data_IF_480512413706
#
_entry.id   IF_480512413706
#
_cell.length_a   1.000
_cell.length_b   1.000
_cell.length_c   1.000
_cell.angle_alpha   90.00
_cell.angle_beta   90.00
_cell.angle_gamma   90.00
#
_symmetry.space_group_name_H-M   'P 1'
#
loop_
_entity.id
_entity.type
_entity.pdbx_description
1 polymer ?
#
# COMPACT_ATOMS: atom_id res chain seq x y z
N UNK A 1 -17.09 15.02 -9.61
CA UNK A 1 -17.67 13.82 -8.50
C UNK A 1 -16.56 12.67 -8.10
N UNK A 2 -16.12 13.13 -6.80
CA UNK A 2 -15.04 11.80 -6.36
C UNK A 2 -15.40 10.33 -6.70
N UNK A 3 -14.38 9.97 -7.15
CA UNK A 3 -15.03 8.35 -7.29
C UNK A 3 -14.76 7.69 -6.07
N UNK A 4 -15.79 6.76 -5.60
CA UNK A 4 -16.98 5.75 -5.00
C UNK A 4 -16.89 4.48 -5.15
N UNK A 5 -17.54 4.08 -4.29
CA UNK A 5 -17.43 1.93 -4.42
C UNK A 5 -17.62 1.39 -5.34
N UNK A 6 -18.41 2.06 -6.11
CA UNK A 6 -19.02 1.07 -7.54
C UNK A 6 -17.97 1.60 -8.46
N UNK A 7 -17.38 2.78 -8.56
CA UNK A 7 -16.27 2.70 -9.49
C UNK A 7 -14.95 1.76 -9.41
N UNK A 8 -15.13 2.09 -8.10
CA UNK A 8 -13.71 0.71 -7.50
C UNK A 8 -14.04 -0.69 -7.77
N UNK A 9 -15.37 -1.46 -7.60
CA UNK A 9 -15.71 -2.46 -8.14
C UNK A 9 -16.03 -2.44 -10.01
N UNK A 10 -16.44 -1.42 -10.39
CA UNK A 10 -16.68 -1.76 -11.77
C UNK A 10 -15.17 -1.52 -12.45
N UNK A 11 -13.88 -1.27 -11.98
CA UNK A 11 -12.65 -1.43 -11.97
C UNK A 11 -12.35 -2.58 -12.34
N UNK A 12 -12.44 -2.99 -11.05
CA UNK A 12 -12.16 -4.95 -10.41
C UNK A 12 -12.67 -5.86 -11.54
N UNK A 13 -14.43 -5.61 -11.79
CA UNK A 13 -15.07 -6.62 -12.71
C UNK A 13 -14.08 -6.47 -14.11
N UNK A 14 -14.04 -5.19 -14.22
CA UNK A 14 -13.64 -4.85 -15.79
C UNK A 14 -12.43 -5.72 -15.77
N UNK A 15 -11.48 -5.77 -14.85
CA UNK A 15 -10.09 -6.51 -15.08
C UNK A 15 -10.10 -8.16 -14.62
N UNK A 16 -11.11 -8.66 -14.05
CA UNK A 16 -11.58 -9.93 -14.08
C UNK A 16 -11.23 -9.98 -12.72
N UNK A 17 -10.80 -9.64 -11.71
CA UNK A 17 -10.26 -9.43 -10.23
C UNK A 17 -11.73 -9.78 -9.41
N UNK A 18 -12.90 -9.61 -9.91
CA UNK A 18 -14.12 -9.74 -9.31
C UNK A 18 -15.13 -10.18 -10.10
N UNK A 19 -15.28 -11.23 -9.97
CA UNK A 19 -15.90 -12.56 -10.51
C UNK A 19 -17.64 -12.94 -9.92
N UNK A 20 -17.32 -13.11 -8.85
CA UNK A 20 -18.78 -13.83 -7.86
C UNK A 20 -19.25 -11.98 -7.48
N UNK A 21 -21.00 -11.79 -7.96
CA UNK A 21 -21.28 -10.70 -7.47
C UNK A 21 -21.67 -10.62 -6.28
N UNK A 22 -21.63 -11.80 -5.28
CA UNK A 22 -21.90 -11.20 -3.72
C UNK A 22 -20.64 -10.46 -3.09
N UNK A 23 -19.42 -11.10 -3.87
CA UNK A 23 -18.29 -9.76 -3.62
C UNK A 23 -18.42 -8.58 -4.25
N UNK A 24 -19.44 -7.75 -5.56
CA UNK A 24 -19.88 -6.52 -5.63
C UNK A 24 -20.23 -6.22 -4.88
N UNK A 25 -21.40 -6.40 -4.09
CA UNK A 25 -22.31 -5.90 -3.10
C UNK A 25 -21.33 -5.96 -2.06
N UNK A 26 -20.02 -6.45 -1.65
CA UNK A 26 -19.54 -6.14 -0.19
C UNK A 26 -18.69 -4.85 -0.89
N UNK A 27 -18.07 -4.84 -1.68
CA UNK A 27 -17.31 -3.47 -2.32
C UNK A 27 -18.10 -2.05 -2.21
N UNK A 28 -19.63 -2.10 -3.04
CA UNK A 28 -20.29 -1.21 -2.91
C UNK A 28 -20.93 -1.03 -1.92
N UNK A 29 -21.07 -1.59 -0.31
CA UNK A 29 -21.86 -1.40 0.45
C UNK A 29 -20.84 -1.22 1.72
N UNK A 30 -19.37 -1.45 1.41
CA UNK A 30 -17.97 -1.39 2.78
C UNK A 30 -17.53 -0.20 2.35
N UNK A 31 -17.53 0.70 3.19
CA UNK A 31 -17.43 2.53 2.45
C UNK A 31 -15.32 2.00 2.78
N UNK A 32 -14.32 2.13 2.01
CA UNK A 32 -13.05 1.86 1.95
C UNK A 32 -12.11 2.94 3.04
N UNK A 33 -12.42 4.27 3.14
CA UNK A 33 -12.05 5.07 3.33
C UNK A 33 -11.71 5.81 4.59
N UNK A 34 -13.21 5.31 5.45
CA UNK A 34 -12.38 4.91 7.02
C UNK A 34 -11.31 4.33 7.30
N UNK A 35 -11.13 3.00 6.29
CA UNK A 35 -10.11 2.29 7.31
C UNK A 35 -8.69 2.73 6.58
N UNK A 36 -8.74 4.10 5.36
CA UNK A 36 -7.23 4.89 5.32
C UNK A 36 -7.46 5.88 5.68
N UNK A 37 -7.45 6.39 6.71
CA UNK A 37 -7.08 7.96 6.92
C UNK A 37 -5.97 8.37 6.11
N UNK A 38 -5.14 8.03 5.93
CA UNK A 38 -3.78 8.57 5.68
C UNK A 38 -3.05 7.51 4.61
N UNK A 39 -2.25 7.97 3.93
CA UNK A 39 -1.13 6.61 3.45
C UNK A 39 -0.01 7.43 2.75
N UNK A 40 1.06 6.59 2.36
CA UNK A 40 2.25 6.94 1.61
C UNK A 40 2.44 6.77 -0.08
N UNK A 41 3.06 7.73 -0.50
CA UNK A 41 3.03 7.57 -1.85
C UNK A 41 4.26 7.74 -2.19
N UNK A 42 4.62 7.77 -3.29
CA UNK A 42 6.19 7.85 -4.00
C UNK A 42 6.21 8.79 -5.11
N UNK A 43 6.73 9.82 -4.54
CA UNK A 43 6.46 10.80 -6.07
C UNK A 43 8.32 10.38 -6.49
N UNK A 44 8.41 11.65 -7.30
CA UNK A 44 9.50 11.66 -8.09
C UNK A 44 10.89 12.41 -6.79
N UNK A 45 10.18 12.75 -6.04
CA UNK A 45 11.20 13.52 -4.90
C UNK A 45 11.08 12.64 -3.36
N UNK A 46 10.31 11.83 -3.50
CA UNK A 46 10.63 10.78 -2.67
C UNK A 46 9.04 10.52 -1.77
N UNK A 47 8.71 10.17 -0.38
CA UNK A 47 8.06 9.61 -0.12
C UNK A 47 6.76 10.81 0.92
N UNK A 48 6.05 10.80 0.16
CA UNK A 48 4.58 11.70 0.37
C UNK A 48 3.39 11.19 0.98
N UNK A 49 3.51 11.49 2.28
CA UNK A 49 2.00 11.59 3.20
C UNK A 49 0.61 12.01 2.64
N UNK A 50 -0.31 11.52 2.23
CA UNK A 50 -1.47 11.98 1.80
C UNK A 50 -2.45 11.24 2.81
N UNK A 51 -3.23 12.70 3.50
CA UNK A 51 -4.09 12.87 4.42
C UNK A 51 -5.85 12.72 4.12
N UNK A 52 -6.72 12.81 4.58
CA UNK A 52 -8.14 12.93 4.67
C UNK A 52 -8.45 14.59 4.44
N UNK A 53 -7.66 15.24 4.62
CA UNK A 53 -7.52 16.59 4.02
C UNK A 53 -6.94 16.83 2.73
N UNK A 54 -6.28 16.16 2.33
CA UNK A 54 -5.60 16.52 0.63
C UNK A 54 -7.46 16.30 -0.29
N UNK A 55 -7.26 17.01 -1.16
CA UNK A 55 -8.34 17.35 -1.86
C UNK A 55 -7.99 15.89 -2.98
N UNK A 56 -6.86 15.17 -2.91
CA UNK A 56 -7.40 14.29 -3.85
C UNK A 56 -7.36 13.02 -3.03
N UNK A 57 -7.42 12.83 -1.98
CA UNK A 57 -7.30 11.91 -0.86
C UNK A 57 -8.04 10.99 -1.50
N UNK A 58 -9.54 10.85 -1.81
CA UNK A 58 -10.82 10.14 -1.60
C UNK A 58 -10.75 9.77 -2.84
N UNK A 59 -10.43 10.52 -4.07
CA UNK A 59 -9.74 9.72 -5.36
C UNK A 59 -8.92 8.46 -5.39
N UNK A 60 -7.69 8.62 -4.68
CA UNK A 60 -6.92 7.74 -4.44
C UNK A 60 -7.23 6.57 -3.63
N UNK A 61 -7.83 7.17 -2.61
CA UNK A 61 -8.43 6.01 -1.64
C UNK A 61 -8.97 4.63 -2.73
N UNK A 62 -9.80 5.12 -3.71
CA UNK A 62 -11.02 4.13 -4.41
C UNK A 62 -9.78 3.81 -5.75
N UNK A 63 -8.44 3.93 -6.12
CA UNK A 63 -7.99 3.10 -7.13
C UNK A 63 -8.12 1.75 -6.84
N UNK A 64 -7.99 0.71 -7.95
CA UNK A 64 -6.98 -0.19 -7.64
C UNK A 64 -5.96 -0.18 -7.33
N UNK A 65 -5.30 0.10 -6.29
CA UNK A 65 -3.82 0.19 -6.55
C UNK A 65 -3.85 -0.02 -4.81
N UNK A 66 -2.56 -0.58 -4.20
CA UNK A 66 -1.98 -0.99 -2.98
C UNK A 66 -2.08 0.15 -2.77
N UNK A 67 -2.04 0.74 -1.57
CA UNK A 67 -1.97 2.24 -0.27
C UNK A 67 -1.40 1.58 0.69
N UNK A 68 0.12 2.23 0.82
CA UNK A 68 1.13 2.15 2.27
C UNK A 68 0.20 3.14 3.28
N UNK A 69 -0.68 2.04 4.32
CA UNK A 69 -0.96 2.93 5.20
C UNK A 69 -0.10 2.82 6.62
N UNK A 70 0.89 2.05 6.22
CA UNK A 70 1.79 1.35 7.26
C UNK A 70 3.54 1.61 7.12
N UNK A 71 4.23 2.56 7.56
CA UNK A 71 5.68 2.41 7.19
C UNK A 71 6.34 1.29 8.22
N UNK A 72 6.72 0.23 8.03
CA UNK A 72 7.85 -0.78 9.35
C UNK A 72 8.93 -0.61 8.61
N UNK A 73 10.14 -0.68 9.17
CA UNK A 73 11.47 -0.62 9.04
C UNK A 73 11.72 -1.90 8.59
N UNK A 74 11.22 -2.70 7.64
CA UNK A 74 11.20 -3.52 6.64
C UNK A 74 10.22 -4.47 6.32
N UNK A 75 10.59 -4.29 4.77
CA UNK A 75 10.19 -4.82 3.83
C UNK A 75 7.85 -4.11 3.43
N UNK A 76 7.76 -4.46 2.77
CA UNK A 76 6.18 -4.22 2.02
C UNK A 76 6.53 -5.01 0.49
N UNK A 77 5.73 -6.26 0.11
CA UNK A 77 5.88 -6.26 -0.93
C UNK A 77 5.35 -6.38 -2.31
N UNK A 78 4.62 -4.94 -1.53
CA UNK A 78 3.15 -4.35 -2.87
C UNK A 78 3.43 -4.04 -4.05
N UNK A 79 3.32 -4.21 -5.24
CA UNK A 79 3.25 -4.14 -6.59
C UNK A 79 2.39 -3.01 -6.57
N UNK A 80 3.28 -1.71 -6.43
CA UNK A 80 2.41 -0.44 -7.75
C UNK A 80 2.79 -0.18 -9.18
N UNK A 81 2.20 -0.47 -10.05
CA UNK A 81 2.91 0.49 -11.19
C UNK A 81 3.16 -0.76 -11.79
N UNK A 82 3.58 -2.03 -12.23
CA UNK A 82 4.15 -2.65 -13.45
C UNK A 82 5.70 -2.42 -13.23
N UNK A 83 5.94 -1.66 -12.44
CA UNK A 83 7.60 -1.09 -12.18
C UNK A 83 8.09 -1.97 -11.02
N UNK A 84 9.30 -2.61 -10.68
CA UNK A 84 9.87 -2.85 -9.55
C UNK A 84 9.76 -1.90 -8.86
N UNK A 85 9.42 -1.57 -7.63
CA UNK A 85 9.93 -1.06 -6.80
C UNK A 85 10.46 -1.69 -5.24
N UNK A 86 11.92 -1.47 -6.16
CA UNK A 86 12.21 -1.91 -4.38
C UNK A 86 13.29 -0.51 -3.89
N UNK A 87 12.41 -0.22 -2.68
CA UNK A 87 12.79 0.78 -1.38
C UNK A 87 14.24 -0.15 -1.85
N UNK A 88 15.63 0.35 -1.78
CA UNK A 88 16.69 0.04 -1.34
C UNK A 88 17.09 0.13 0.20
N UNK A 89 17.25 -0.62 0.95
CA UNK A 89 18.29 -0.82 2.03
C UNK A 89 18.68 -0.07 2.06
N UNK A 90 19.33 0.79 3.43
CA UNK A 90 20.48 1.10 3.79
C UNK A 90 20.52 0.62 4.79
N UNK A 91 21.06 -0.20 5.12
CA UNK A 91 21.83 -0.25 6.93
C UNK A 91 22.25 1.09 7.03
N UNK A 92 21.84 0.89 8.75
CA UNK A 92 23.14 1.07 9.69
C UNK A 92 22.03 0.76 11.10
N UNK A 93 21.85 -0.75 11.68
CA UNK A 93 22.05 -1.21 12.66
C UNK A 93 23.29 -1.95 13.18
N UNK A 94 23.99 -2.31 12.41
CA UNK A 94 24.88 -3.32 12.92
C UNK A 94 26.33 -2.48 12.68
N UNK A 95 26.61 -1.78 13.77
CA UNK A 95 27.37 -0.76 14.60
C UNK A 95 27.78 -1.14 16.26
N UNK A 96 28.76 -1.64 16.41
CA UNK A 96 28.56 -1.55 17.49
C UNK A 96 27.76 -1.94 18.95
N UNK A 97 28.23 -3.43 19.46
CA UNK A 97 28.18 -3.86 20.51
C UNK A 97 28.62 -5.89 20.41
N UNK A 98 29.33 -6.25 21.09
CA UNK A 98 30.26 -7.19 21.01
C UNK A 98 30.71 -8.08 20.41
N UNK A 99 31.88 -7.59 20.49
CA UNK A 99 32.45 -9.08 19.64
C UNK A 99 32.51 -10.60 20.34
N UNK A 100 32.13 -11.62 19.96
CA UNK A 100 32.57 -13.04 20.82
C UNK A 100 32.21 -14.02 19.85
N UNK A 101 33.23 -14.61 19.06
CA UNK A 101 33.63 -15.69 18.55
C UNK A 101 33.14 -16.91 19.55
N UNK A 102 32.48 -18.22 18.90
CA UNK A 102 32.05 -19.18 18.84
C UNK A 102 30.74 -19.86 18.31
N UNK A 103 31.44 -20.33 16.72
CA UNK A 103 31.58 -21.63 16.63
C UNK A 103 30.20 -22.88 16.69
N UNK A 104 29.99 -23.67 16.00
CA UNK A 104 29.47 -24.68 15.74
C UNK A 104 28.78 -25.24 14.74
N UNK A 105 29.74 -26.47 14.16
CA UNK A 105 28.96 -27.05 13.25
C UNK A 105 28.89 -28.42 14.45
N UNK A 106 27.49 -29.16 13.73
CA UNK A 106 27.30 -30.27 14.11
C UNK A 106 26.22 -30.47 13.50
#
# INVERSE_FOLDING_TARGET
MPRSCAALADDLEASGQLTDPTWRKVFETVPRHPYVPEFWTLTGQGQRRVTSADPVWLDVVYTDDALATQLTDGVSLFRCHGRRVSTKTSEPLLRNLGRRRRGWAG
#
